data_IF_317619658291
#
_entry.id   IF_317619658291
#
_cell.length_a   1.000
_cell.length_b   1.000
_cell.length_c   1.000
_cell.angle_alpha   90.00
_cell.angle_beta   90.00
_cell.angle_gamma   90.00
#
_symmetry.space_group_name_H-M   'P 1'
#
loop_
_entity.id
_entity.type
_entity.pdbx_description
1 polymer ?
#
# COMPACT_ATOMS: atom_id res chain seq x y z
N UNK A 1 17.24 23.57 -5.51
CA UNK A 1 16.82 22.83 -4.92
C UNK A 1 15.67 21.63 -5.62
N UNK A 2 15.19 21.54 -6.79
CA UNK A 2 14.05 21.12 -7.60
C UNK A 2 15.59 19.93 -8.19
N UNK A 3 15.81 20.05 -9.00
CA UNK A 3 17.05 19.79 -9.76
C UNK A 3 17.95 19.06 -8.86
N UNK A 4 18.28 19.13 -7.74
CA UNK A 4 19.33 18.40 -6.94
C UNK A 4 18.92 16.89 -6.23
N UNK A 5 17.76 17.19 -6.16
CA UNK A 5 17.13 15.87 -5.15
C UNK A 5 16.42 14.72 -6.42
N UNK A 6 15.83 15.32 -7.58
CA UNK A 6 15.56 14.38 -8.29
C UNK A 6 16.82 13.64 -9.08
N UNK A 7 17.90 14.39 -8.89
CA UNK A 7 19.08 13.91 -9.41
C UNK A 7 19.37 13.06 -8.85
N UNK A 8 19.62 13.41 -7.27
CA UNK A 8 19.68 11.98 -6.57
C UNK A 8 19.19 10.70 -6.70
N UNK A 9 17.39 10.52 -7.00
CA UNK A 9 16.98 9.19 -7.28
C UNK A 9 17.65 8.77 -8.46
N UNK A 10 18.41 9.43 -9.62
CA UNK A 10 18.73 8.76 -11.14
C UNK A 10 19.57 7.99 -10.75
N UNK A 11 20.35 8.04 -9.54
CA UNK A 11 21.91 7.65 -9.29
C UNK A 11 21.59 5.99 -8.78
N UNK A 12 20.45 5.61 -8.16
CA UNK A 12 20.17 4.35 -7.28
C UNK A 12 18.92 3.68 -7.56
N UNK A 13 18.61 2.01 -7.14
CA UNK A 13 17.93 1.75 -7.29
C UNK A 13 16.55 1.61 -6.89
N UNK A 14 14.97 1.88 -7.51
CA UNK A 14 14.02 2.67 -6.68
C UNK A 14 13.05 1.69 -6.89
N UNK A 15 12.68 1.71 -5.43
CA UNK A 15 11.37 0.42 -4.81
C UNK A 15 10.75 0.26 -6.38
N UNK A 16 10.55 -0.73 -6.35
CA UNK A 16 9.33 -1.26 -7.77
C UNK A 16 7.91 -1.40 -7.16
N UNK A 17 7.58 -1.76 -6.03
CA UNK A 17 6.64 -1.76 -4.88
C UNK A 17 7.09 -1.16 -3.83
N UNK A 18 5.58 -0.21 -3.33
CA UNK A 18 6.08 0.63 -2.39
C UNK A 18 5.32 0.37 -1.17
N UNK A 19 4.89 0.04 -0.62
CA UNK A 19 3.64 -0.31 0.44
C UNK A 19 3.29 0.73 1.82
N UNK A 20 2.30 1.30 2.47
CA UNK A 20 1.99 3.05 2.85
C UNK A 20 1.25 2.43 4.05
N UNK A 21 1.43 2.37 5.26
CA UNK A 21 0.50 2.64 6.34
C UNK A 21 0.30 4.03 6.50
N UNK A 22 -1.00 4.56 6.34
CA UNK A 22 -1.06 6.05 6.15
C UNK A 22 -1.92 6.35 7.64
N UNK A 23 -1.04 6.38 8.81
CA UNK A 23 -1.86 6.54 10.01
C UNK A 23 -1.15 8.05 10.22
N UNK A 24 -2.24 8.43 11.49
CA UNK A 24 -2.32 9.74 12.01
C UNK A 24 -3.40 10.92 11.36
N UNK A 25 -4.47 10.17 11.07
CA UNK A 25 -5.25 11.25 10.23
C UNK A 25 -6.37 12.06 11.21
N UNK A 26 -6.63 11.04 12.15
CA UNK A 26 -7.13 11.34 14.00
C UNK A 26 -6.42 12.68 14.38
N UNK A 27 -5.33 11.91 14.91
CA UNK A 27 -4.39 12.86 15.30
C UNK A 27 -3.74 14.43 15.11
N UNK A 28 -4.23 14.37 13.71
CA UNK A 28 -4.15 15.43 12.73
C UNK A 28 -5.12 16.17 12.82
N UNK A 29 -6.46 16.15 12.92
CA UNK A 29 -7.57 16.53 13.25
C UNK A 29 -7.70 16.94 14.54
N UNK A 30 -7.61 16.36 15.29
CA UNK A 30 -7.48 16.78 16.62
C UNK A 30 -5.92 17.64 17.14
N UNK A 31 -5.34 18.03 16.96
CA UNK A 31 -4.18 19.10 16.65
C UNK A 31 -4.44 20.82 16.23
N UNK A 32 -5.12 20.24 15.51
CA UNK A 32 -6.11 21.42 14.47
C UNK A 32 -7.80 21.63 15.41
N UNK A 33 -8.52 20.69 15.74
CA UNK A 33 -9.49 21.17 16.54
C UNK A 33 -10.51 21.13 15.15
N UNK A 34 -10.33 19.96 14.58
CA UNK A 34 -11.29 19.06 13.68
C UNK A 34 -11.76 18.03 14.19
N UNK A 35 -13.27 17.80 13.56
CA UNK A 35 -13.27 15.87 13.79
C UNK A 35 -12.61 15.48 12.92
N UNK A 36 -12.41 14.12 13.49
CA UNK A 36 -11.40 12.92 12.64
C UNK A 36 -11.63 12.71 11.17
N UNK A 37 -13.06 12.83 10.57
CA UNK A 37 -13.63 12.45 9.21
C UNK A 37 -12.51 13.69 8.51
N UNK A 38 -12.91 15.30 9.04
CA UNK A 38 -11.93 16.25 8.53
C UNK A 38 -10.55 15.69 8.30
N UNK A 39 -9.97 14.73 8.87
CA UNK A 39 -8.52 14.50 8.99
C UNK A 39 -8.63 13.10 7.80
N UNK A 40 -9.15 12.32 7.89
CA UNK A 40 -9.71 11.97 6.35
C UNK A 40 -9.69 12.39 4.91
N UNK A 41 -10.62 13.44 5.22
CA UNK A 41 -10.29 14.42 4.42
C UNK A 41 -9.48 14.97 3.52
N UNK A 42 -8.39 15.16 4.07
CA UNK A 42 -7.06 16.04 3.92
C UNK A 42 -5.78 14.66 3.77
N UNK A 43 -6.09 13.60 4.26
CA UNK A 43 -5.47 12.48 4.11
C UNK A 43 -5.77 11.72 2.73
N UNK A 44 -6.75 11.97 2.12
CA UNK A 44 -7.24 11.60 0.73
C UNK A 44 -6.13 12.61 -0.52
N UNK A 45 -6.07 14.10 -0.11
CA UNK A 45 -4.84 14.68 -1.10
C UNK A 45 -3.62 14.07 -0.48
N UNK A 46 -3.23 13.79 0.75
CA UNK A 46 -1.58 12.89 0.54
C UNK A 46 -1.91 11.35 -0.52
N UNK A 47 -3.07 10.75 -0.51
CA UNK A 47 -3.18 9.65 -1.30
C UNK A 47 -2.96 10.22 -2.92
N UNK A 48 -3.54 11.47 -2.95
CA UNK A 48 -3.45 12.20 -4.37
C UNK A 48 -1.90 12.26 -5.09
N UNK A 49 -1.25 13.10 -3.48
CA UNK A 49 0.12 13.81 -3.84
C UNK A 49 0.83 12.22 -3.71
N UNK A 50 0.69 11.19 -3.31
CA UNK A 50 2.13 9.81 -2.97
C UNK A 50 1.71 9.10 -4.61
N UNK A 51 0.46 8.82 -4.99
CA UNK A 51 -0.14 8.23 -5.83
C UNK A 51 0.94 9.29 -7.28
N UNK A 52 0.61 10.67 -7.72
CA UNK A 52 0.93 11.05 -8.46
C UNK A 52 2.60 11.36 -8.50
N UNK A 53 3.20 11.39 -7.77
CA UNK A 53 4.90 11.40 -7.20
C UNK A 53 5.19 9.73 -7.45
N UNK A 54 4.60 8.92 -6.97
CA UNK A 54 4.91 7.34 -7.15
C UNK A 54 5.14 7.70 -8.63
N UNK A 55 3.92 7.36 -9.52
CA UNK A 55 3.91 7.21 -11.06
C UNK A 55 4.83 8.02 -11.62
N UNK A 56 5.16 9.25 -11.17
CA UNK A 56 6.12 10.36 -11.83
C UNK A 56 7.66 9.90 -12.35
N UNK A 57 7.74 9.39 -10.85
CA UNK A 57 9.16 8.80 -10.11
C UNK A 57 8.86 7.26 -11.05
N UNK A 58 8.14 6.79 -11.90
CA UNK A 58 8.24 5.00 -12.07
C UNK A 58 8.49 3.60 -11.33
N UNK A 59 7.36 3.90 -9.88
CA UNK A 59 7.41 2.92 -9.16
C UNK A 59 5.76 1.96 -10.04
N UNK A 60 6.04 0.82 -9.53
CA UNK A 60 5.67 0.03 -10.87
C UNK A 60 4.53 -0.66 -10.17
N UNK A 61 4.13 -0.37 -8.58
CA UNK A 61 2.96 -0.92 -7.55
C UNK A 61 3.23 -0.18 -6.48
N UNK A 62 1.93 0.33 -5.62
CA UNK A 62 1.71 1.12 -4.60
C UNK A 62 0.66 0.45 -3.99
N UNK A 63 0.75 -0.21 -2.75
CA UNK A 63 -0.04 -0.86 -1.79
C UNK A 63 -0.56 0.79 -0.54
N UNK A 64 -1.65 0.77 -0.66
CA UNK A 64 -2.33 1.88 0.37
C UNK A 64 -2.80 1.31 1.33
N UNK A 65 -2.56 1.08 2.95
CA UNK A 65 -3.83 0.60 4.15
C UNK A 65 -4.85 1.28 4.27
N UNK A 66 -6.15 0.99 3.22
CA UNK A 66 -6.79 2.34 3.10
C UNK A 66 -7.84 1.84 4.67
N UNK A 67 -8.59 0.58 4.61
CA UNK A 67 -9.29 0.13 5.57
C UNK A 67 -8.99 -1.38 6.03
N UNK A 68 -8.89 -1.41 7.32
CA UNK A 68 -8.13 -2.83 7.96
C UNK A 68 -9.97 -3.43 8.43
N UNK A 69 -9.67 -4.80 8.42
CA UNK A 69 -10.18 -5.56 8.96
C UNK A 69 -10.94 -5.12 10.70
N UNK A 70 -10.16 -4.19 11.38
CA UNK A 70 -10.22 -4.46 13.01
C UNK A 70 -10.93 -2.87 12.79
N UNK A 71 -10.89 -2.56 11.59
CA UNK A 71 -11.95 -0.68 11.88
C UNK A 71 -13.18 -0.91 11.65
N UNK A 72 -14.03 -2.16 11.56
CA UNK A 72 -14.98 -2.41 11.50
C UNK A 72 -15.58 -2.60 13.02
N UNK A 73 -14.34 -2.52 14.26
CA UNK A 73 -14.92 -2.46 15.32
C UNK A 73 -15.52 -0.92 15.81
N UNK A 74 -15.19 0.48 14.70
CA UNK A 74 -15.10 1.60 14.96
C UNK A 74 -16.43 1.71 15.33
N UNK A 75 -16.80 3.21 15.59
CA UNK A 75 -18.67 3.60 16.10
C UNK A 75 -19.10 3.70 14.06
N UNK A 76 -19.96 3.30 14.13
CA UNK A 76 -20.96 2.71 12.77
C UNK A 76 -20.60 4.13 12.06
N UNK A 77 -21.45 6.05 12.89
CA UNK A 77 -21.12 6.57 12.03
C UNK A 77 -19.50 6.76 11.54
N UNK A 78 -18.51 6.51 12.09
CA UNK A 78 -17.46 6.41 11.52
C UNK A 78 -17.21 5.50 10.10
N UNK A 79 -17.08 4.70 10.80
CA UNK A 79 -17.38 3.56 9.52
C UNK A 79 -17.97 3.47 8.11
N UNK A 80 -19.41 4.49 8.49
CA UNK A 80 -20.43 4.44 7.35
C UNK A 80 -19.53 6.12 6.52
N UNK A 81 -18.88 7.17 7.31
CA UNK A 81 -18.53 8.06 6.31
C UNK A 81 -16.96 7.75 6.11
N UNK A 82 -16.10 6.62 6.28
CA UNK A 82 -15.27 6.14 5.49
C UNK A 82 -15.21 5.93 4.03
N UNK A 83 -16.56 4.68 3.93
CA UNK A 83 -17.03 4.07 3.28
C UNK A 83 -17.53 5.06 1.83
N UNK A 84 -18.19 6.46 2.45
CA UNK A 84 -18.34 6.93 1.45
C UNK A 84 -17.79 7.91 0.93
N UNK A 85 -16.60 8.30 1.99
CA UNK A 85 -15.07 8.44 1.72
C UNK A 85 -14.60 7.55 0.29
N UNK A 86 -14.29 6.83 0.41
CA UNK A 86 -13.73 5.81 -0.29
C UNK A 86 -14.56 5.63 -1.81
N UNK A 87 -16.04 5.62 -1.40
CA UNK A 87 -16.80 5.90 -2.95
C UNK A 87 -16.59 7.40 -3.73
N UNK A 88 -16.90 8.20 -3.01
CA UNK A 88 -16.21 9.07 -3.59
C UNK A 88 -15.01 9.38 -4.36
N UNK A 89 -14.16 9.15 -3.50
CA UNK A 89 -12.67 8.97 -4.49
C UNK A 89 -12.78 8.24 -5.42
N UNK A 90 -13.47 7.15 -5.57
CA UNK A 90 -13.42 6.46 -6.53
C UNK A 90 -13.96 6.68 -8.11
N UNK A 91 -15.00 7.33 -7.47
CA UNK A 91 -15.92 8.12 -9.08
C UNK A 91 -14.79 9.79 -9.22
N UNK A 92 -14.24 10.28 -8.64
CA UNK A 92 -13.69 11.42 -8.38
C UNK A 92 -12.53 11.22 -9.53
N UNK A 93 -11.78 10.02 -9.17
CA UNK A 93 -10.45 9.71 -9.77
C UNK A 93 -10.82 8.61 -10.72
N UNK A 94 -11.44 8.37 -11.12
CA UNK A 94 -11.28 6.49 -12.09
C UNK A 94 -10.76 7.76 -13.41
N UNK A 95 -11.34 8.85 -13.56
CA UNK A 95 -11.09 9.50 -15.30
C UNK A 95 -9.21 9.57 -15.50
N UNK A 96 -8.98 9.99 -14.05
CA UNK A 96 -7.71 10.92 -14.03
C UNK A 96 -6.71 9.13 -13.65
N UNK A 97 -7.17 8.61 -13.00
CA UNK A 97 -6.11 7.20 -13.16
C UNK A 97 -5.85 6.25 -14.40
N UNK A 98 -7.42 6.80 -15.52
CA UNK A 98 -7.09 6.12 -16.53
C UNK A 98 -6.07 6.91 -17.59
N UNK A 99 -6.27 8.08 -17.38
CA UNK A 99 -5.81 9.48 -17.96
C UNK A 99 -4.35 9.36 -17.73
N UNK A 100 -3.88 8.89 -16.15
CA UNK A 100 -2.68 8.62 -16.05
C UNK A 100 -1.91 7.15 -15.82
N UNK A 101 -2.91 5.90 -17.05
CA UNK A 101 -2.44 4.76 -17.25
C UNK A 101 -2.18 4.39 -16.02
N UNK A 102 -2.96 4.25 -14.78
CA UNK A 102 -2.48 3.50 -13.34
C UNK A 102 -4.15 2.70 -13.59
N UNK A 103 -3.55 1.27 -13.13
CA UNK A 103 -4.29 0.67 -12.84
C UNK A 103 -4.73 0.01 -11.35
N UNK A 104 -5.90 0.24 -11.28
CA UNK A 104 -6.85 0.35 -9.64
C UNK A 104 -6.50 -1.62 -9.46
N UNK A 105 -6.42 -1.70 -8.61
CA UNK A 105 -6.67 -3.24 -7.78
C UNK A 105 -6.97 -2.87 -6.35
N UNK A 106 -7.55 -4.02 -5.87
CA UNK A 106 -7.92 -4.23 -3.99
C UNK A 106 -7.53 -5.68 -3.64
N UNK A 107 -7.20 -5.51 -2.08
CA UNK A 107 -6.85 -6.68 -1.63
C UNK A 107 -7.74 -6.75 -0.26
N UNK A 108 -7.99 -8.10 0.20
CA UNK A 108 -8.98 -7.96 1.74
C UNK A 108 -10.02 -8.69 1.14
N UNK A 109 -10.79 -8.55 2.74
CA UNK A 109 -12.46 -8.86 2.65
C UNK A 109 -13.32 -8.19 1.91
N UNK A 110 -13.30 -7.77 0.55
CA UNK A 110 -14.11 -7.36 -0.58
C UNK A 110 -15.50 -7.38 -0.36
N UNK A 111 -15.90 -8.46 0.10
CA UNK A 111 -17.71 -8.81 0.15
C UNK A 111 -17.95 -8.47 1.14
N UNK A 112 -16.96 -7.62 2.55
CA UNK A 112 -18.15 -7.00 3.79
C UNK A 112 -18.13 -5.50 2.82
N UNK A 113 -17.57 -4.88 2.35
CA UNK A 113 -17.72 -3.48 2.17
C UNK A 113 -19.66 -3.70 1.71
N UNK A 114 -20.22 -2.43 1.90
CA UNK A 114 -21.00 -1.86 1.58
C UNK A 114 -21.58 -1.98 -0.35
N UNK A 115 -22.58 -2.57 -0.40
CA UNK A 115 -22.91 -3.09 -2.05
C UNK A 115 -22.72 -2.07 -2.82
N UNK A 116 -23.60 -0.72 -2.58
CA UNK A 116 -23.07 0.27 -3.36
C UNK A 116 -21.34 1.01 -3.53
N UNK A 117 -20.57 0.92 -2.50
CA UNK A 117 -19.33 0.94 -2.49
C UNK A 117 -18.69 -0.18 -3.80
N UNK A 118 -18.72 -1.11 -3.06
CA UNK A 118 -18.28 -2.36 -3.67
C UNK A 118 -18.30 -2.29 -5.27
N UNK A 119 -20.12 -2.16 -6.00
CA UNK A 119 -19.50 -2.03 -7.01
C UNK A 119 -19.33 -0.67 -7.53
N UNK A 120 -19.03 0.61 -6.92
CA UNK A 120 -18.35 1.64 -7.37
C UNK A 120 -16.70 0.92 -7.52
N UNK A 121 -16.12 0.21 -6.92
CA UNK A 121 -14.92 -0.28 -6.65
C UNK A 121 -14.98 -0.96 -7.84
N UNK A 122 -15.72 -2.03 -7.98
CA UNK A 122 -15.52 -2.83 -9.39
C UNK A 122 -15.44 -2.03 -10.84
N UNK A 123 -16.25 -1.22 -11.04
CA UNK A 123 -16.59 -0.51 -12.06
C UNK A 123 -15.71 0.18 -12.21
N UNK A 124 -14.43 0.71 -10.94
CA UNK A 124 -13.28 1.22 -11.44
C UNK A 124 -12.40 0.45 -11.75
N UNK A 125 -12.45 -0.42 -11.11
CA UNK A 125 -10.99 -1.69 -11.42
C UNK A 125 -11.63 -1.95 -12.73
N UNK A 126 -12.76 -2.31 -13.47
CA UNK A 126 -12.59 -3.05 -14.91
C UNK A 126 -12.46 -1.45 -15.91
N UNK A 127 -12.93 -0.76 -15.75
CA UNK A 127 -12.18 0.87 -16.51
C UNK A 127 -10.91 1.11 -16.35
N UNK A 128 -10.13 0.86 -15.53
CA UNK A 128 -8.65 0.68 -15.54
C UNK A 128 -7.92 -0.60 -15.83
N UNK A 129 -8.78 -1.30 -15.83
CA UNK A 129 -7.92 -3.01 -16.07
C UNK A 129 -6.78 -3.19 -17.28
N UNK A 130 -6.56 -2.08 -18.00
CA UNK A 130 -5.98 -1.96 -19.45
C UNK A 130 -4.52 -0.80 -19.42
N UNK A 131 -4.82 -0.70 -17.89
CA UNK A 131 -3.52 0.71 -17.70
C UNK A 131 -2.66 -0.07 -17.42
N UNK A 132 -1.62 0.27 -17.80
CA UNK A 132 -0.10 -0.61 -17.73
C UNK A 132 1.11 -0.25 -16.84
N UNK A 133 1.35 1.40 -16.83
CA UNK A 133 2.35 1.90 -16.43
C UNK A 133 2.24 1.84 -14.70
N UNK A 134 1.19 1.99 -14.25
CA UNK A 134 1.65 1.85 -12.40
C UNK A 134 -0.11 0.79 -11.94
N UNK A 135 0.90 0.15 -10.76
CA UNK A 135 -0.99 -0.81 -10.12
C UNK A 135 -1.07 0.13 -8.96
N UNK A 136 -2.03 0.58 -8.73
CA UNK A 136 -2.44 1.12 -7.34
C UNK A 136 -3.74 0.38 -6.74
N UNK A 137 -2.96 -0.75 -5.81
CA UNK A 137 -3.66 -1.33 -4.28
C UNK A 137 -4.24 -0.91 -3.56
N UNK A 138 -5.47 -0.76 -3.21
CA UNK A 138 -6.21 -0.39 -2.04
C UNK A 138 -6.32 -1.69 -1.30
N UNK A 139 -5.74 -1.96 -0.07
CA UNK A 139 -6.43 -2.94 0.97
C UNK A 139 -7.22 -2.32 2.03
N UNK A 140 -8.65 -3.11 1.45
CA UNK A 140 -10.25 -2.71 2.15
C UNK A 140 -10.38 -3.77 2.94
N UNK A 141 -10.83 -3.65 4.19
CA UNK A 141 -11.11 -4.47 5.19
C UNK A 141 -10.44 -5.61 4.88
N UNK A 142 -9.05 -5.49 4.80
CA UNK A 142 -8.04 -6.31 5.11
C UNK A 142 -7.17 -6.74 6.29
N UNK A 143 -6.86 -7.71 6.77
CA UNK A 143 -5.51 -7.90 7.82
C UNK A 143 -5.11 -9.18 7.15
N UNK A 144 -3.62 -9.26 7.46
CA UNK A 144 -2.93 -10.05 7.67
C UNK A 144 -3.01 -11.64 7.67
N UNK A 145 -3.74 -11.78 8.69
CA UNK A 145 -4.02 -13.06 9.63
C UNK A 145 -5.17 -13.09 8.81
N UNK A 146 -6.14 -12.45 8.47
CA UNK A 146 -7.51 -13.13 8.14
C UNK A 146 -6.92 -12.96 6.62
N UNK A 147 -5.81 -13.01 5.49
CA UNK A 147 -5.85 -13.16 4.28
C UNK A 147 -5.18 -14.59 4.71
N UNK A 148 -4.31 -14.79 5.41
CA UNK A 148 -3.55 -16.18 5.81
C UNK A 148 -4.68 -17.11 5.67
N UNK A 149 -5.51 -17.23 6.97
CA UNK A 149 -6.75 -18.01 7.27
C UNK A 149 -7.92 -18.21 5.74
N UNK A 150 -7.79 -17.03 4.87
CA UNK A 150 -8.53 -16.84 3.91
C UNK A 150 -7.48 -17.88 2.76
N UNK A 151 -6.80 -17.87 2.95
CA UNK A 151 -5.79 -18.44 1.45
C UNK A 151 -5.62 -19.99 2.02
N UNK A 152 -5.37 -20.16 3.34
CA UNK A 152 -5.65 -21.63 3.87
C UNK A 152 -7.12 -22.56 3.72
N UNK A 153 -7.84 -21.79 3.96
CA UNK A 153 -9.27 -22.05 3.76
C UNK A 153 -9.56 -22.77 1.59
N UNK A 154 -8.80 -21.85 1.43
CA UNK A 154 -8.87 -21.85 -0.08
C UNK A 154 -7.99 -22.98 -0.46
N UNK A 155 -6.81 -23.07 -0.08
CA UNK A 155 -6.17 -24.34 -0.18
C UNK A 155 -6.69 -25.56 -0.11
N UNK A 156 -7.27 -25.96 1.00
CA UNK A 156 -8.30 -27.36 1.46
C UNK A 156 -9.17 -27.62 0.44
N UNK A 157 -10.21 -26.24 -0.17
CA UNK A 157 -11.00 -26.25 -0.65
C UNK A 157 -10.16 -26.65 -1.88
N UNK A 158 -9.37 -26.35 -2.85
CA UNK A 158 -9.13 -27.06 -4.03
C UNK A 158 -7.98 -28.11 -3.99
N UNK A 159 -7.77 -28.58 -2.74
CA UNK A 159 -7.36 -30.28 -2.63
C UNK A 159 -6.05 -30.19 -2.62
N UNK A 160 -5.44 -29.13 -2.54
CA UNK A 160 -3.60 -29.40 -2.49
C UNK A 160 -3.00 -30.36 -1.61
N UNK A 161 -2.89 -31.05 -1.57
CA UNK A 161 -1.74 -31.86 -0.64
C UNK A 161 -1.04 -31.09 0.27
N UNK A 162 -0.64 -31.46 1.66
CA UNK A 162 0.44 -31.08 2.75
C UNK A 162 2.18 -31.35 1.91
N UNK A 163 1.92 -32.39 1.27
CA UNK A 163 3.22 -32.60 0.45
C UNK A 163 4.00 -31.59 -1.00
N UNK A 164 2.80 -31.33 -1.80
CA UNK A 164 2.43 -30.69 -2.52
C UNK A 164 2.51 -28.61 -1.81
N UNK A 165 2.41 -28.04 -0.62
CA UNK A 165 2.56 -27.25 -0.22
C UNK A 165 3.66 -26.30 0.60
N UNK A 166 4.38 -25.43 -0.85
CA UNK A 166 5.14 -24.60 -0.03
C UNK A 166 5.07 -23.41 -0.54
N UNK A 167 6.25 -22.17 -0.13
CA UNK A 167 5.92 -20.97 0.17
C UNK A 167 5.51 -20.57 -1.25
N UNK A 168 6.25 -20.78 -2.61
CA UNK A 168 5.31 -20.45 -3.86
C UNK A 168 4.07 -20.74 -3.94
N UNK A 169 3.47 -22.20 -3.58
CA UNK A 169 2.36 -22.68 -4.02
C UNK A 169 1.38 -21.80 -3.02
N UNK A 170 1.90 -21.29 -1.72
CA UNK A 170 1.26 -20.85 -0.55
C UNK A 170 0.39 -19.14 -1.33
N UNK A 171 1.59 -18.44 -1.84
CA UNK A 171 1.95 -17.57 -2.45
C UNK A 171 0.74 -16.90 -3.40
N UNK A 172 0.26 -18.19 -4.17
CA UNK A 172 -0.53 -18.11 -5.30
C UNK A 172 -2.25 -17.64 -4.76
N UNK A 173 -2.28 -18.71 -3.38
CA UNK A 173 -3.76 -18.05 -2.81
C UNK A 173 -3.98 -17.19 -1.99
N UNK A 174 -2.47 -16.30 -1.74
CA UNK A 174 -3.04 -14.80 -1.06
C UNK A 174 -3.53 -14.06 -2.18
N UNK A 175 -4.28 -12.84 -1.64
CA UNK A 175 -4.63 -11.48 -1.79
C UNK A 175 -4.08 -10.88 -3.03
N UNK A 176 -2.38 -11.31 -2.98
CA UNK A 176 -1.92 -10.53 -3.79
C UNK A 176 -0.99 -10.99 -4.49
N UNK A 177 -1.58 -12.46 -4.71
CA UNK A 177 -0.91 -13.07 -5.87
C UNK A 177 -0.13 -12.81 -7.31
N UNK A 178 -1.48 -11.52 -7.45
CA UNK A 178 -0.52 -10.92 -8.89
C UNK A 178 -0.32 -9.65 -8.59
N UNK A 179 1.00 -9.08 -7.36
CA UNK A 179 1.04 -7.92 -7.00
C UNK A 179 3.10 -9.01 -7.16
N UNK A 180 3.85 -7.54 -7.58
CA UNK A 180 4.78 -7.92 -7.00
C UNK A 180 5.50 -7.86 -5.35
N UNK A 181 6.54 -8.41 -4.72
CA UNK A 181 6.62 -8.36 -3.43
C UNK A 181 7.03 -6.47 -3.31
N UNK A 182 6.28 -6.49 -1.96
CA UNK A 182 7.01 -5.28 -1.34
C UNK A 182 8.67 -4.98 -0.79
N UNK A 183 9.05 -3.96 -1.64
CA UNK A 183 10.43 -3.63 -1.10
C UNK A 183 10.46 -2.50 -0.47
N UNK A 184 9.89 -1.76 0.51
CA UNK A 184 9.27 -0.51 0.72
C UNK A 184 8.45 -0.03 1.76
N UNK A 185 8.18 -0.31 2.78
CA UNK A 185 7.18 -0.26 3.52
C UNK A 185 7.42 1.18 4.17
N UNK A 186 6.04 1.97 4.43
CA UNK A 186 6.36 3.29 5.07
C UNK A 186 4.99 3.64 5.51
N UNK A 187 5.70 3.70 6.60
CA UNK A 187 4.72 4.03 8.38
C UNK A 187 4.71 5.40 8.59
N UNK A 188 4.15 6.37 8.30
CA UNK A 188 3.37 7.67 9.29
C UNK A 188 3.05 7.39 10.27
N UNK A 189 3.47 9.12 11.05
CA UNK A 189 3.08 8.96 12.74
C UNK A 189 3.68 8.53 13.66
N UNK A 190 4.82 8.06 13.49
CA UNK A 190 6.33 7.35 14.08
C UNK A 190 5.57 6.37 14.93
N UNK A 191 4.48 5.68 14.32
CA UNK A 191 4.02 4.48 15.23
C UNK A 191 4.96 3.23 14.88
N UNK A 192 5.86 2.21 15.08
CA UNK A 192 6.93 1.18 15.39
C UNK A 192 5.89 -0.10 15.78
N UNK A 193 5.17 -0.71 14.25
CA UNK A 193 4.48 -1.81 14.50
C UNK A 193 3.50 -1.90 12.77
N UNK A 194 3.77 -3.18 12.38
CA UNK A 194 2.49 -3.24 11.17
C UNK A 194 1.39 -3.28 11.23
N UNK A 195 0.76 -3.40 12.35
CA UNK A 195 -0.92 -3.54 12.52
C UNK A 195 -1.49 -4.06 11.65
N UNK A 196 -1.27 -5.45 11.71
CA UNK A 196 -1.39 -6.38 10.61
C UNK A 196 -1.69 -6.45 8.94
N UNK A 197 -0.42 -5.50 8.70
CA UNK A 197 -0.46 -5.69 7.15
C UNK A 197 0.46 -6.04 6.72
N UNK A 198 0.49 -6.80 5.53
CA UNK A 198 1.25 -7.80 4.55
C UNK A 198 1.70 -8.36 5.53
N UNK A 199 1.38 -9.22 6.34
CA UNK A 199 2.28 -10.00 7.00
C UNK A 199 3.33 -10.98 6.92
N UNK A 200 2.65 -11.69 5.52
CA UNK A 200 3.59 -12.66 5.10
C UNK A 200 4.45 -11.72 3.83
N UNK A 201 4.02 -11.37 2.98
CA UNK A 201 4.84 -10.18 1.65
C UNK A 201 5.79 -9.52 2.72
N UNK A 202 5.55 -8.83 3.89
CA UNK A 202 6.80 -7.67 4.30
C UNK A 202 8.16 -8.90 4.82
N UNK A 203 8.20 -10.13 5.00
CA UNK A 203 9.04 -10.58 5.42
C UNK A 203 10.73 -10.36 5.14
N UNK A 204 10.75 -9.21 3.60
CA UNK A 204 11.95 -8.84 3.68
C UNK A 204 12.39 -7.89 3.06
N UNK A 205 11.05 -6.88 3.85
CA UNK A 205 11.02 -5.66 3.02
C UNK A 205 11.56 -4.57 3.90
N UNK A 206 12.13 -3.33 3.14
CA UNK A 206 12.52 -2.74 4.05
C UNK A 206 11.37 -1.68 4.86
N UNK A 207 11.66 -1.16 6.52
CA UNK A 207 10.74 -0.44 6.87
C UNK A 207 11.49 1.19 6.83
N UNK A 208 10.51 1.93 6.28
CA UNK A 208 10.71 3.13 7.14
C UNK A 208 9.48 4.00 7.88
N UNK A 209 10.09 4.58 8.65
CA UNK A 209 9.07 5.09 9.86
C UNK A 209 9.30 6.13 9.77
N UNK A 210 7.96 7.55 9.41
CA UNK A 210 8.14 9.10 9.93
C UNK A 210 7.21 9.27 10.74
N UNK A 211 7.71 10.71 11.54
CA UNK A 211 6.79 11.12 12.60
C UNK A 211 5.82 11.80 11.66
N UNK A 212 5.85 12.10 10.34
CA UNK A 212 4.89 12.88 9.79
C UNK A 212 3.75 12.56 9.61
N UNK A 213 2.58 13.17 10.35
CA UNK A 213 0.82 12.42 10.11
C UNK A 213 0.93 12.36 8.58
N UNK A 214 -0.23 11.85 8.42
CA UNK A 214 -0.38 11.16 6.82
C UNK A 214 -1.26 12.37 6.36
N UNK A 215 -2.18 13.45 6.97
CA UNK A 215 -2.58 14.42 5.87
C UNK A 215 -1.12 15.13 5.33
N UNK A 216 -0.09 15.48 6.24
CA UNK A 216 0.95 16.46 5.75
C UNK A 216 1.95 15.81 4.93
N UNK A 217 2.03 14.44 4.76
CA UNK A 217 2.55 13.83 4.00
C UNK A 217 2.49 13.87 2.56
N UNK A 218 3.62 14.10 1.56
CA UNK A 218 3.42 14.89 0.41
C UNK A 218 4.69 14.57 0.00
N UNK A 219 4.70 14.53 -1.62
CA UNK A 219 5.97 14.53 -2.95
C UNK A 219 7.21 14.45 -2.12
N UNK A 220 7.69 15.65 -1.24
CA UNK A 220 8.89 15.99 -0.64
C UNK A 220 9.43 14.56 0.43
N UNK A 221 8.21 13.92 1.02
CA UNK A 221 8.26 13.15 2.58
C UNK A 221 8.53 11.28 1.39
N UNK A 222 7.89 11.18 0.73
CA UNK A 222 8.06 9.94 -0.38
C UNK A 222 9.51 10.01 -0.94
N UNK A 223 9.96 11.20 -1.28
CA UNK A 223 11.21 11.64 -1.66
C UNK A 223 12.15 10.61 -0.81
N UNK A 224 11.99 11.52 0.55
CA UNK A 224 12.54 11.11 1.43
C UNK A 224 13.18 9.63 2.30
N UNK A 225 11.76 8.91 1.92
CA UNK A 225 11.40 7.64 1.98
C UNK A 225 12.52 6.81 0.96
N UNK A 226 12.21 7.28 -0.08
CA UNK A 226 12.45 6.88 -1.39
C UNK A 226 14.54 6.76 -1.45
N UNK A 227 14.99 8.11 -0.79
CA UNK A 227 16.39 8.22 -0.61
C UNK A 227 16.85 7.27 -0.20
N UNK A 228 15.71 7.14 1.87
CA UNK A 228 16.50 6.16 2.69
C UNK A 228 16.76 4.72 2.05
N UNK A 229 15.52 4.18 1.17
CA UNK A 229 15.80 2.55 0.85
C UNK A 229 17.02 2.98 -0.24
N UNK A 230 17.32 3.71 -0.97
CA UNK A 230 18.15 3.60 -1.80
C UNK A 230 19.85 3.68 -0.85
N UNK A 231 19.98 4.49 0.21
CA UNK A 231 21.13 4.46 0.90
C UNK A 231 21.05 2.44 1.86
N UNK A 232 20.28 2.04 1.72
CA UNK A 232 20.78 0.35 2.80
C UNK A 232 21.53 -0.07 1.57
N UNK A 233 22.14 -1.18 2.18
CA UNK A 233 22.66 -2.73 2.00
C UNK A 233 21.72 -3.22 1.71
N UNK A 234 21.73 -4.48 0.76
CA UNK A 234 20.23 -5.11 1.18
C UNK A 234 21.30 -6.29 1.16
N UNK A 235 20.67 -7.09 1.94
CA UNK A 235 21.46 -7.98 2.73
C UNK A 235 20.64 -9.89 2.27
N UNK A 236 19.48 -9.67 2.34
CA UNK A 236 18.91 -11.32 2.06
C UNK A 236 19.46 -12.38 2.67
N UNK A 237 19.83 -12.40 3.92
CA UNK A 237 20.68 -13.33 4.42
C UNK A 237 21.67 -13.55 4.60
N UNK A 238 22.72 -12.55 3.74
CA UNK A 238 24.25 -12.91 3.27
C UNK A 238 24.86 -11.65 3.90
N UNK A 239 26.05 -11.71 4.40
CA UNK A 239 27.00 -10.92 5.30
C UNK A 239 27.33 -9.83 4.55
N UNK A 240 27.80 -8.68 4.40
CA UNK A 240 28.30 -7.61 3.67
C UNK A 240 29.43 -7.75 2.93
N UNK A 241 30.24 -8.57 3.57
CA UNK A 241 31.22 -9.41 2.97
C UNK A 241 31.14 -10.40 1.59
N UNK A 242 30.08 -11.11 1.68
CA UNK A 242 29.53 -11.86 0.59
C UNK A 242 28.81 -11.20 -0.21
N UNK A 243 28.50 -9.88 -0.06
CA UNK A 243 28.06 -8.94 -1.52
C UNK A 243 28.88 -8.12 -1.97
N UNK A 244 30.29 -7.91 -1.23
CA UNK A 244 31.55 -7.26 -1.90
C UNK A 244 32.08 -8.31 -2.77
N UNK A 245 32.17 -9.44 -2.48
CA UNK A 245 32.46 -10.60 -3.11
C UNK A 245 31.97 -10.64 -4.55
N UNK A 246 29.98 -10.83 -4.60
CA UNK A 246 29.58 -10.78 -5.64
C UNK A 246 29.95 -9.47 -6.74
N UNK A 247 29.91 -8.31 -6.21
CA UNK A 247 29.56 -7.11 -7.30
C UNK A 247 31.20 -7.01 -7.96
N UNK A 248 32.48 -7.88 -7.30
CA UNK A 248 33.90 -7.72 -8.02
C UNK A 248 34.07 -8.71 -8.74
N UNK A 249 33.26 -9.88 -9.26
CA UNK A 249 32.97 -10.29 -10.16
C UNK A 249 32.03 -10.42 -11.90
#
# INVERSE_FOLDING_TARGET
MKGKVESLLTQGKLPRHIVVIMDGNGRWANRKGFDRISGHKEGMKSVKSVVKASRELGIKAVTLFAFSAQNWKRPKSEVNALMELLKEYLIKEVNRLVEKEIKLNAIGRLWELPSDVYEVLVKTIEKTKLCKEMTLTLALSYGGREEIIDAIKKIISDGISPEDLHEEIFSQFLYTSNLPEPDLLIRTSGEIRLSNFLLWQLAYTEIYVTKTLWPDFKKKHLIRALINYQNRERRFGLTSDQIRKREVN
#
